data_IF_605560553237
#
_entry.id   IF_605560553237
#
_cell.length_a   1.000
_cell.length_b   1.000
_cell.length_c   1.000
_cell.angle_alpha   90.00
_cell.angle_beta   90.00
_cell.angle_gamma   90.00
#
_symmetry.space_group_name_H-M   'P 1'
#
loop_
_entity.id
_entity.type
_entity.pdbx_description
1 polymer ?
#
# COMPACT_ATOMS: atom_id res chain seq x y z
N UNK A 1 0.55 -8.75 -11.98
CA UNK A 1 0.88 -9.79 -12.29
C UNK A 1 2.06 -9.43 -13.26
N UNK A 2 1.93 -8.68 -14.10
CA UNK A 2 3.54 -8.58 -14.46
C UNK A 2 4.14 -6.79 -14.01
N UNK A 3 5.30 -7.01 -14.09
CA UNK A 3 5.87 -5.94 -13.76
C UNK A 3 6.92 -5.58 -14.62
N UNK A 4 7.69 -4.37 -14.91
CA UNK A 4 8.36 -3.71 -15.77
C UNK A 4 9.07 -2.67 -15.07
N UNK A 5 10.18 -2.76 -14.51
CA UNK A 5 11.09 -1.41 -13.77
C UNK A 5 12.46 -1.51 -14.55
N UNK A 6 13.04 -0.11 -15.29
CA UNK A 6 13.96 0.06 -16.47
C UNK A 6 15.04 -0.31 -15.47
N UNK A 7 15.78 -0.22 -14.31
CA UNK A 7 16.96 -0.60 -13.85
C UNK A 7 16.74 -2.24 -12.83
N UNK A 8 15.29 -2.91 -13.48
CA UNK A 8 15.16 -4.37 -13.12
C UNK A 8 15.09 -5.24 -14.25
N UNK A 9 14.04 -4.88 -14.75
CA UNK A 9 13.67 -5.62 -15.72
C UNK A 9 14.25 -4.66 -17.51
N UNK A 10 14.66 -3.95 -17.77
CA UNK A 10 14.65 -3.42 -18.81
C UNK A 10 13.56 -3.18 -19.40
N UNK A 11 12.89 -2.85 -20.69
CA UNK A 11 12.12 -2.70 -21.18
C UNK A 11 11.04 -4.41 -21.13
N UNK A 12 11.55 -5.17 -21.24
CA UNK A 12 10.55 -6.26 -20.92
C UNK A 12 9.69 -6.37 -19.75
N UNK A 13 8.29 -7.12 -20.00
CA UNK A 13 7.22 -7.44 -18.35
C UNK A 13 7.81 -8.68 -18.29
N UNK A 14 7.88 -8.82 -17.12
CA UNK A 14 7.97 -9.96 -15.97
C UNK A 14 7.21 -10.24 -15.41
N UNK A 15 6.87 -12.01 -15.50
CA UNK A 15 5.69 -12.62 -14.70
C UNK A 15 5.90 -12.01 -13.44
N UNK A 16 4.90 -12.34 -12.39
CA UNK A 16 5.14 -12.33 -11.11
C UNK A 16 5.08 -13.92 -10.58
N UNK A 17 4.05 -14.32 -11.39
CA UNK A 17 3.73 -15.96 -10.92
C UNK A 17 4.29 -16.91 -12.04
N UNK A 18 4.35 -18.42 -11.54
CA UNK A 18 4.71 -19.18 -12.22
C UNK A 18 3.35 -19.98 -12.88
N UNK A 19 2.18 -19.71 -12.85
CA UNK A 19 1.18 -20.42 -13.08
C UNK A 19 0.83 -20.18 -14.13
N UNK A 20 0.58 -21.51 -14.97
CA UNK A 20 0.18 -21.86 -16.79
C UNK A 20 -1.03 -21.96 -16.50
N UNK A 21 -1.89 -22.90 -15.93
CA UNK A 21 -3.28 -22.90 -15.52
C UNK A 21 -4.14 -21.53 -15.74
N UNK A 22 -4.63 -21.25 -16.60
CA UNK A 22 -5.77 -20.59 -16.89
C UNK A 22 -7.10 -21.31 -17.53
N UNK A 23 -7.32 -22.59 -16.94
CA UNK A 23 -8.65 -23.36 -17.73
C UNK A 23 -9.94 -22.54 -17.01
N UNK A 24 -9.50 -22.06 -15.75
CA UNK A 24 -10.87 -21.19 -14.98
C UNK A 24 -11.03 -19.67 -15.41
N UNK A 25 -10.39 -19.10 -16.88
CA UNK A 25 -10.32 -18.44 -17.65
C UNK A 25 -11.92 -18.28 -18.09
N UNK A 26 -11.48 -20.23 -19.07
CA UNK A 26 -12.78 -20.49 -20.17
C UNK A 26 -13.80 -20.39 -19.49
N UNK A 27 -14.17 -20.96 -18.38
CA UNK A 27 -15.16 -21.59 -17.22
C UNK A 27 -15.85 -20.48 -17.27
N UNK A 28 -14.94 -19.12 -16.51
CA UNK A 28 -15.56 -18.12 -15.77
C UNK A 28 -16.10 -17.49 -17.39
N UNK A 29 -15.52 -17.16 -18.85
CA UNK A 29 -15.96 -16.43 -19.72
C UNK A 29 -17.19 -16.88 -20.24
N UNK A 30 -17.21 -18.10 -20.17
CA UNK A 30 -18.93 -18.66 -20.46
C UNK A 30 -20.03 -18.71 -19.38
N UNK A 31 -19.56 -18.29 -18.43
CA UNK A 31 -20.44 -17.74 -17.74
C UNK A 31 -21.09 -16.20 -17.82
N UNK A 32 -19.76 -14.93 -17.96
CA UNK A 32 -20.06 -13.88 -17.92
C UNK A 32 -20.31 -13.44 -19.07
N UNK A 33 -20.35 -14.47 -20.40
CA UNK A 33 -20.60 -14.01 -21.45
C UNK A 33 -22.50 -14.28 -21.83
N UNK A 34 -23.21 -14.95 -20.77
CA UNK A 34 -24.53 -15.15 -20.48
C UNK A 34 -24.95 -13.82 -19.82
N UNK A 35 -23.99 -13.60 -18.65
CA UNK A 35 -24.15 -12.10 -18.05
C UNK A 35 -24.73 -10.58 -19.20
N UNK A 36 -23.26 -10.63 -19.73
CA UNK A 36 -23.53 -9.70 -20.92
C UNK A 36 -24.58 -9.60 -21.97
N UNK A 37 -25.14 -11.17 -22.50
CA UNK A 37 -26.09 -11.17 -23.07
C UNK A 37 -27.31 -10.62 -22.56
N UNK A 38 -27.23 -10.63 -21.57
CA UNK A 38 -28.57 -9.82 -20.70
C UNK A 38 -28.76 -8.22 -19.99
N UNK A 39 -27.58 -7.76 -19.84
CA UNK A 39 -27.07 -6.95 -19.50
C UNK A 39 -27.04 -5.63 -20.00
N UNK A 40 -27.86 -4.98 -20.88
CA UNK A 40 -27.09 -3.62 -21.58
C UNK A 40 -26.71 -2.66 -20.98
N UNK A 41 -24.97 -2.75 -22.11
CA UNK A 41 -24.16 -1.51 -21.33
C UNK A 41 -23.24 -1.95 -20.50
N UNK A 42 -23.16 -3.64 -20.03
CA UNK A 42 -22.12 -4.59 -19.85
C UNK A 42 -21.13 -5.19 -20.75
N UNK A 43 -19.62 -5.46 -20.51
CA UNK A 43 -18.86 -6.48 -21.32
C UNK A 43 -18.09 -7.33 -20.07
N UNK A 44 -17.17 -7.48 -20.64
CA UNK A 44 -15.92 -8.39 -20.12
C UNK A 44 -14.41 -7.84 -20.46
N UNK A 45 -14.05 -7.61 -19.49
CA UNK A 45 -12.48 -6.74 -19.57
C UNK A 45 -11.41 -7.85 -19.05
N UNK A 46 -10.34 -8.42 -19.69
CA UNK A 46 -9.45 -9.40 -19.57
C UNK A 46 -8.07 -9.03 -19.31
N UNK A 47 -7.92 -8.68 -18.17
CA UNK A 47 -6.76 -7.93 -17.46
C UNK A 47 -5.05 -8.71 -16.98
N UNK A 48 -5.33 -10.16 -18.26
CA UNK A 48 -4.15 -10.98 -17.82
C UNK A 48 -3.83 -11.75 -17.00
N UNK A 49 -4.17 -11.40 -15.76
CA UNK A 49 -4.29 -12.16 -14.59
C UNK A 49 -5.57 -12.20 -13.64
N UNK A 50 -6.60 -11.47 -14.07
CA UNK A 50 -8.02 -11.49 -14.01
C UNK A 50 -8.76 -11.02 -15.34
N UNK A 51 -9.80 -11.26 -14.66
CA UNK A 51 -11.47 -11.30 -16.10
C UNK A 51 -12.21 -10.57 -15.34
N UNK A 52 -12.90 -9.31 -15.35
CA UNK A 52 -13.75 -8.37 -14.99
C UNK A 52 -15.18 -7.95 -15.96
N UNK A 53 -16.06 -8.55 -15.20
CA UNK A 53 -17.50 -8.48 -15.77
C UNK A 53 -17.97 -6.67 -15.34
N UNK A 54 -17.55 -6.01 -16.12
CA UNK A 54 -17.93 -4.27 -15.91
C UNK A 54 -19.26 -4.12 -16.36
N UNK A 55 -20.13 -3.39 -15.41
CA UNK A 55 -21.68 -2.71 -15.57
C UNK A 55 -21.88 -1.44 -15.04
N UNK A 56 -20.71 -0.45 -15.17
CA UNK A 56 -20.94 0.86 -15.24
C UNK A 56 -21.63 1.64 -15.86
N UNK A 57 -21.94 1.32 -17.23
CA UNK A 57 -22.86 1.99 -18.31
C UNK A 57 -24.04 0.92 -18.10
N UNK A 58 -24.54 -0.11 -17.41
CA UNK A 58 -25.46 -0.20 -17.19
C UNK A 58 -26.91 0.25 -16.39
N UNK A 59 -28.15 -0.47 -16.56
CA UNK A 59 -29.18 0.50 -15.68
C UNK A 59 -28.44 0.32 -13.79
N UNK A 60 -28.62 0.98 -13.33
CA UNK A 60 -28.23 0.76 -12.04
C UNK A 60 -28.38 -0.41 -10.87
N UNK A 61 -29.57 -0.06 -11.19
CA UNK A 61 -30.40 -1.25 -9.99
C UNK A 61 -30.63 -2.58 -10.85
N UNK A 62 -30.54 -2.71 -12.31
CA UNK A 62 -30.85 -4.23 -12.78
C UNK A 62 -29.35 -5.07 -13.04
N UNK A 63 -28.39 -3.78 -13.46
CA UNK A 63 -26.66 -4.06 -13.33
C UNK A 63 -26.24 -4.15 -11.95
N UNK A 64 -26.59 -3.87 -10.66
CA UNK A 64 -26.17 -4.31 -9.60
C UNK A 64 -26.82 -6.15 -9.33
N UNK A 65 -28.17 -6.27 -10.02
CA UNK A 65 -28.73 -7.26 -9.44
C UNK A 65 -27.91 -8.43 -10.23
N UNK A 66 -27.91 -8.36 -11.62
CA UNK A 66 -26.86 -9.15 -11.89
C UNK A 66 -25.50 -9.62 -12.42
N UNK A 67 -25.02 -8.36 -11.26
CA UNK A 67 -23.65 -8.86 -10.59
C UNK A 67 -23.99 -9.48 -9.52
N UNK A 68 -25.12 -9.16 -8.43
CA UNK A 68 -24.44 -9.92 -7.15
C UNK A 68 -25.00 -11.22 -7.83
N UNK A 69 -25.61 -11.71 -8.44
CA UNK A 69 -26.21 -13.31 -8.97
C UNK A 69 -25.00 -13.50 -9.94
N UNK A 70 -24.58 -13.01 -10.35
CA UNK A 70 -22.65 -13.72 -11.29
C UNK A 70 -21.97 -13.95 -10.02
N UNK A 71 -22.41 -12.91 -9.30
CA UNK A 71 -20.50 -12.97 -8.19
C UNK A 71 -21.00 -14.78 -7.03
N UNK A 72 -22.09 -14.53 -6.96
CA UNK A 72 -22.56 -15.83 -6.65
C UNK A 72 -22.43 -16.97 -7.16
N UNK A 73 -22.92 -17.22 -8.97
CA UNK A 73 -22.27 -18.33 -9.43
C UNK A 73 -21.07 -18.53 -9.57
N UNK A 74 -20.17 -17.02 -10.10
CA UNK A 74 -18.88 -17.21 -10.34
C UNK A 74 -17.74 -18.25 -8.67
N UNK A 75 -18.19 -18.01 -7.68
CA UNK A 75 -17.63 -18.63 -6.51
C UNK A 75 -18.34 -19.49 -6.50
N UNK A 76 -19.10 -20.55 -6.30
CA UNK A 76 -19.90 -21.45 -6.71
C UNK A 76 -18.86 -22.25 -8.07
N UNK A 77 -19.03 -21.86 -9.38
CA UNK A 77 -18.57 -22.60 -10.35
C UNK A 77 -16.91 -22.69 -10.26
N UNK A 78 -16.40 -21.49 -9.86
CA UNK A 78 -15.28 -21.86 -9.53
C UNK A 78 -14.10 -22.22 -8.33
N UNK A 79 -14.98 -22.82 -7.33
CA UNK A 79 -14.76 -23.72 -6.14
C UNK A 79 -13.86 -24.62 -6.74
N UNK A 80 -12.69 -24.42 -5.73
CA UNK A 80 -11.49 -25.50 -6.35
C UNK A 80 -10.66 -24.92 -6.96
N UNK A 81 -10.43 -23.88 -7.94
CA UNK A 81 -9.78 -23.28 -8.32
C UNK A 81 -8.82 -22.41 -7.46
N UNK A 82 -7.96 -21.73 -8.52
CA UNK A 82 -6.87 -21.19 -7.28
C UNK A 82 -7.18 -19.65 -7.85
N UNK A 83 -8.80 -18.90 -7.82
CA UNK A 83 -9.18 -17.49 -8.14
C UNK A 83 -9.88 -16.92 -6.64
N UNK A 84 -9.93 -16.21 -6.57
CA UNK A 84 -10.56 -15.24 -5.66
C UNK A 84 -11.84 -14.46 -6.71
N UNK A 85 -12.94 -14.47 -6.25
CA UNK A 85 -14.05 -13.47 -7.08
C UNK A 85 -14.39 -12.87 -5.98
N UNK A 86 -14.90 -11.08 -6.42
CA UNK A 86 -14.96 -10.30 -5.57
C UNK A 86 -15.88 -8.99 -7.02
N UNK A 87 -16.77 -8.14 -5.83
CA UNK A 87 -17.59 -7.31 -6.61
C UNK A 87 -16.81 -6.31 -6.04
N UNK A 88 -16.97 -5.16 -6.94
CA UNK A 88 -16.93 -3.46 -6.81
C UNK A 88 -17.90 -3.05 -7.48
N UNK A 89 -17.72 -1.55 -6.98
CA UNK A 89 -19.28 -0.54 -7.67
C UNK A 89 -18.81 -0.44 -9.06
N UNK A 90 -19.33 -0.90 -9.97
CA UNK A 90 -20.05 -1.35 -11.24
C UNK A 90 -18.97 -2.27 -11.57
N UNK A 91 -18.42 -3.19 -11.13
CA UNK A 91 -17.59 -4.87 -11.84
C UNK A 91 -17.59 -5.40 -10.83
N UNK A 92 -17.41 -6.37 -11.18
CA UNK A 92 -17.37 -8.10 -11.30
C UNK A 92 -15.52 -8.59 -11.24
N UNK A 93 -15.08 -8.75 -10.53
CA UNK A 93 -13.55 -9.25 -10.69
C UNK A 93 -13.55 -11.01 -10.36
N UNK A 94 -12.81 -11.64 -11.16
CA UNK A 94 -12.30 -12.80 -11.07
C UNK A 94 -10.83 -12.75 -11.02
N UNK A 95 -9.86 -13.01 -9.64
CA UNK A 95 -8.83 -12.95 -10.41
C UNK A 95 -8.02 -13.47 -9.82
N UNK A 96 -6.61 -14.70 -10.00
CA UNK A 96 -5.73 -15.78 -9.72
C UNK A 96 -5.85 -14.82 -7.77
N UNK A 97 -5.46 -16.08 -6.85
CA UNK A 97 -5.08 -15.47 -5.69
C UNK A 97 -3.69 -15.59 -5.06
N UNK A 98 -3.25 -14.90 -4.52
CA UNK A 98 -2.11 -14.15 -4.46
C UNK A 98 -1.40 -13.07 -5.17
N UNK A 99 -2.24 -12.40 -6.50
CA UNK A 99 -2.37 -11.46 -7.29
C UNK A 99 -3.19 -10.73 -6.67
N UNK A 100 -2.32 -9.25 -5.76
CA UNK A 100 -2.72 -7.76 -6.32
C UNK A 100 -1.81 -7.11 -6.12
N UNK A 101 -2.07 -5.90 -6.06
CA UNK A 101 -1.18 -4.75 -6.12
C UNK A 101 0.02 -4.51 -5.32
N UNK A 102 -0.64 -5.11 -3.54
CA UNK A 102 0.16 -5.29 -2.98
C UNK A 102 1.56 -5.97 -3.63
N UNK A 103 1.48 -7.65 -3.69
CA UNK A 103 2.53 -7.98 -3.75
C UNK A 103 3.51 -7.93 -4.88
N UNK A 104 2.48 -6.80 -5.79
CA UNK A 104 3.55 -5.99 -6.83
C UNK A 104 4.55 -5.02 -6.26
N UNK A 105 4.02 -4.20 -5.48
CA UNK A 105 4.60 -3.42 -4.88
C UNK A 105 6.25 -3.89 -3.53
N UNK A 106 5.86 -4.74 -3.05
CA UNK A 106 6.20 -5.58 -2.70
C UNK A 106 7.88 -6.26 -2.73
N UNK A 107 7.36 -6.87 -4.38
CA UNK A 107 8.26 -7.43 -4.86
C UNK A 107 9.20 -6.75 -5.74
N UNK A 108 8.60 -5.12 -6.13
CA UNK A 108 9.79 -4.31 -6.41
C UNK A 108 10.44 -3.81 -5.68
N UNK A 109 10.00 -3.58 -4.73
CA UNK A 109 10.85 -2.85 -3.52
C UNK A 109 11.74 -3.53 -3.11
N UNK A 110 11.36 -5.03 -2.80
CA UNK A 110 12.39 -5.91 -2.17
C UNK A 110 13.53 -6.31 -3.12
N UNK A 111 13.07 -5.89 -4.64
CA UNK A 111 14.39 -5.80 -5.61
C UNK A 111 15.03 -4.84 -5.74
N UNK A 112 14.71 -3.48 -5.65
CA UNK A 112 15.32 -2.51 -5.35
C UNK A 112 16.37 -2.58 -4.00
N UNK A 113 15.80 -2.68 -3.49
CA UNK A 113 17.25 -3.01 -1.66
C UNK A 113 17.96 -3.94 -2.28
N UNK A 114 17.67 -4.94 -2.23
CA UNK A 114 18.85 -5.94 -2.88
C UNK A 114 19.86 -5.46 -4.22
N UNK A 115 19.69 -4.55 -4.92
CA UNK A 115 20.40 -3.96 -6.09
C UNK A 115 21.19 -2.84 -6.00
N UNK A 116 20.69 -1.90 -4.74
CA UNK A 116 20.63 -0.37 -4.76
C UNK A 116 20.77 -0.14 -3.22
N UNK A 117 20.44 -0.72 -2.50
CA UNK A 117 20.33 -0.42 -1.11
C UNK A 117 18.91 -0.23 -0.62
N UNK A 118 19.13 0.20 0.41
CA UNK A 118 17.13 0.27 1.49
C UNK A 118 16.70 1.71 0.77
N UNK A 119 15.64 1.84 0.45
CA UNK A 119 14.54 2.63 -0.05
C UNK A 119 14.70 3.67 0.68
N UNK A 120 15.11 4.82 0.28
CA UNK A 120 14.57 6.20 1.69
C UNK A 120 13.59 6.77 1.14
N UNK A 121 12.85 6.99 0.19
CA UNK A 121 11.64 7.66 -0.03
C UNK A 121 10.61 6.73 -0.96
N UNK A 122 9.30 6.50 -0.73
CA UNK A 122 8.19 5.71 -1.07
C UNK A 122 7.40 7.03 -1.66
N UNK A 123 6.29 7.52 -2.97
CA UNK A 123 5.37 8.22 -3.04
C UNK A 123 4.31 6.88 -4.00
N UNK A 124 3.27 6.46 -2.84
CA UNK A 124 1.85 5.93 -3.21
C UNK A 124 0.73 6.48 -3.65
N UNK A 125 -0.04 6.12 -4.90
CA UNK A 125 -0.96 7.36 -4.69
C UNK A 125 -2.29 6.57 -5.68
N UNK A 126 -3.61 5.83 -5.13
CA UNK A 126 -4.55 5.18 -5.92
C UNK A 126 -5.76 5.53 -5.07
N UNK A 127 -6.83 5.10 -6.14
CA UNK A 127 -8.20 5.44 -6.16
C UNK A 127 -9.08 4.49 -5.50
N UNK A 128 -9.16 3.01 -6.07
CA UNK A 128 -10.00 2.35 -6.27
C UNK A 128 -9.74 1.45 -4.51
N UNK A 129 -10.81 0.61 -4.72
CA UNK A 129 -10.26 -0.75 -3.90
C UNK A 129 -9.27 -1.68 -3.50
N UNK A 130 -8.88 -1.88 -4.99
CA UNK A 130 -7.64 -2.56 -5.21
C UNK A 130 -6.25 -1.86 -4.67
N UNK A 131 -6.17 -0.49 -4.33
CA UNK A 131 -4.76 0.04 -3.91
C UNK A 131 -4.61 -0.01 -2.41
N UNK A 132 -5.64 -0.30 -1.33
CA UNK A 132 -5.76 -0.74 -0.09
C UNK A 132 -4.69 -1.82 0.15
N UNK A 133 -4.49 -3.07 -0.46
CA UNK A 133 -3.56 -3.86 -1.10
C UNK A 133 -2.08 -2.99 -0.96
N UNK A 134 -1.88 -2.00 -1.57
CA UNK A 134 -0.68 -1.33 -1.45
C UNK A 134 -0.52 -0.65 -0.38
N UNK A 135 -1.40 0.18 -0.25
CA UNK A 135 -0.92 1.15 1.55
C UNK A 135 -0.83 0.14 2.39
N UNK A 136 -1.14 -1.20 2.43
CA UNK A 136 -1.04 -1.65 3.67
C UNK A 136 0.74 -2.18 3.77
N UNK A 137 0.91 -2.35 2.82
CA UNK A 137 2.37 -2.96 2.16
C UNK A 137 3.58 -2.11 2.86
N UNK A 138 3.15 -0.70 2.58
CA UNK A 138 4.32 0.35 2.29
C UNK A 138 4.30 0.86 4.09
N UNK A 139 3.06 1.08 4.39
CA UNK A 139 2.63 1.16 5.96
C UNK A 139 3.15 0.07 6.96
N UNK A 140 3.23 -1.14 6.84
CA UNK A 140 3.47 -2.15 7.21
C UNK A 140 4.82 -1.91 7.41
N UNK A 141 5.98 -1.92 5.94
CA UNK A 141 7.32 -1.43 6.08
C UNK A 141 7.71 -0.28 6.29
N UNK A 142 6.81 0.48 6.85
CA UNK A 142 7.01 1.68 7.37
C UNK A 142 7.09 2.05 9.33
N UNK A 143 6.54 0.98 9.45
CA UNK A 143 6.06 0.47 10.90
C UNK A 143 7.36 -0.36 11.09
N UNK A 144 7.31 -1.24 10.48
CA UNK A 144 8.62 -2.40 10.84
C UNK A 144 10.19 -1.74 11.22
N UNK A 145 10.29 -0.74 11.10
CA UNK A 145 11.12 0.12 11.14
C UNK A 145 12.00 -0.02 12.41
N UNK A 146 11.53 -0.31 13.37
CA UNK A 146 11.76 -0.37 14.91
C UNK A 146 11.43 -1.47 15.62
N UNK A 147 11.09 -2.59 14.90
CA UNK A 147 11.29 -3.91 15.43
C UNK A 147 10.57 -5.29 14.12
N UNK A 148 11.63 -5.37 13.14
CA UNK A 148 11.81 -6.87 12.41
C UNK A 148 12.83 -7.75 12.81
N UNK A 149 12.46 -8.95 14.06
CA UNK A 149 12.51 -10.04 14.18
C UNK A 149 11.28 -10.87 14.32
N UNK A 150 11.38 -11.54 13.34
CA UNK A 150 9.75 -12.58 13.01
C UNK A 150 10.90 -13.81 13.55
N UNK A 151 10.18 -14.14 14.61
CA UNK A 151 11.06 -15.52 15.42
C UNK A 151 9.99 -16.78 14.24
N UNK A 152 11.54 -18.05 13.95
CA UNK A 152 10.88 -18.97 13.55
C UNK A 152 10.49 -19.61 14.57
N UNK A 153 9.22 -20.43 15.19
CA UNK A 153 8.35 -20.23 16.34
C UNK A 153 8.73 -21.48 17.51
N UNK A 154 8.96 -21.11 18.65
CA UNK A 154 8.54 -22.65 19.62
C UNK A 154 8.36 -21.80 20.95
N UNK A 155 7.67 -22.95 21.74
CA UNK A 155 7.21 -23.22 23.11
C UNK A 155 6.83 -21.83 23.89
N UNK A 156 5.44 -21.99 24.21
CA UNK A 156 5.22 -21.40 25.52
C UNK A 156 5.28 -20.13 26.52
N UNK A 157 4.29 -19.83 27.02
CA UNK A 157 4.42 -18.82 28.29
C UNK A 157 3.61 -17.43 28.57
N UNK A 158 2.28 -17.98 29.26
CA UNK A 158 2.19 -16.23 30.47
C UNK A 158 1.89 -14.95 30.03
N UNK A 159 0.90 -14.46 29.72
CA UNK A 159 0.26 -12.71 30.71
C UNK A 159 1.04 -11.71 30.40
N UNK A 160 0.54 -10.65 30.55
CA UNK A 160 0.87 -9.32 30.26
C UNK A 160 -0.10 -8.01 29.70
N UNK A 161 -1.12 -7.73 30.63
CA UNK A 161 -1.40 -6.76 30.01
C UNK A 161 -1.00 -5.38 29.74
N UNK A 162 -2.56 -4.63 28.74
CA UNK A 162 -1.84 -3.39 28.13
C UNK A 162 -1.51 -2.46 28.95
N UNK A 163 -1.45 -1.33 29.30
CA UNK A 163 -1.20 0.23 29.87
C UNK A 163 -1.07 0.69 28.85
N UNK A 164 -1.52 2.05 28.45
CA UNK A 164 -1.24 2.91 27.46
C UNK A 164 -1.05 4.21 28.36
N UNK A 165 -0.21 5.40 28.19
CA UNK A 165 -0.73 6.54 26.87
C UNK A 165 0.23 7.92 27.26
N UNK A 166 0.07 9.09 26.74
CA UNK A 166 1.02 10.42 26.30
C UNK A 166 1.56 11.04 27.48
N UNK A 167 2.50 12.34 27.16
CA UNK A 167 2.61 13.52 27.32
C UNK A 167 3.02 13.93 28.78
N UNK A 168 3.55 15.53 29.33
CA UNK A 168 4.31 16.42 28.24
C UNK A 168 4.71 17.21 29.17
N UNK A 169 5.37 18.38 29.51
CA UNK A 169 6.12 19.25 28.08
C UNK A 169 7.09 20.67 28.66
N UNK A 170 8.13 20.78 28.29
CA UNK A 170 8.72 22.34 28.19
C UNK A 170 10.15 22.75 27.46
N UNK A 171 10.69 23.73 27.30
CA UNK A 171 11.55 24.02 26.40
C UNK A 171 12.83 25.70 26.72
N UNK A 172 13.40 26.75 26.89
CA UNK A 172 14.58 25.99 25.78
C UNK A 172 16.18 25.66 26.59
N UNK A 173 16.67 25.80 25.28
CA UNK A 173 18.16 27.09 24.78
C UNK A 173 18.91 26.66 23.93
N UNK A 174 19.45 28.10 23.44
CA UNK A 174 20.17 27.90 22.12
C UNK A 174 21.71 27.93 22.22
N UNK A 175 22.95 27.18 21.45
CA UNK A 175 22.71 27.78 20.21
C UNK A 175 24.42 26.90 19.47
N UNK A 176 23.79 26.47 18.32
CA UNK A 176 25.81 26.34 17.15
C UNK A 176 25.19 26.80 16.55
N UNK A 177 25.96 26.73 14.66
CA UNK A 177 25.47 26.84 13.53
C UNK A 177 26.58 25.92 12.73
N UNK A 178 26.32 24.81 11.63
CA UNK A 178 26.80 25.06 10.62
C UNK A 178 25.77 23.87 9.84
N UNK A 179 25.14 24.04 8.43
CA UNK A 179 25.52 23.93 7.27
C UNK A 179 25.40 22.91 6.97
N UNK A 180 24.12 22.68 5.70
CA UNK A 180 24.07 21.46 4.75
C UNK A 180 22.98 20.76 5.03
N UNK A 181 22.24 20.39 5.99
CA UNK A 181 20.83 19.49 6.36
C UNK A 181 19.97 20.13 5.06
N UNK A 182 19.74 20.98 4.57
CA UNK A 182 18.80 22.09 4.72
C UNK A 182 17.70 21.60 3.56
N UNK A 183 18.01 20.11 2.32
CA UNK A 183 17.63 20.09 0.69
C UNK A 183 16.49 19.07 1.04
N UNK A 184 16.70 18.55 1.82
CA UNK A 184 15.91 16.80 1.64
C UNK A 184 14.86 17.33 2.74
N UNK A 185 14.76 17.79 4.22
CA UNK A 185 14.02 18.73 4.75
C UNK A 185 12.51 19.74 4.16
N UNK A 186 13.37 20.20 3.47
CA UNK A 186 12.47 20.93 2.31
C UNK A 186 11.64 20.49 1.16
N UNK A 187 12.10 19.31 0.78
CA UNK A 187 11.19 18.63 -0.02
C UNK A 187 9.93 18.07 0.40
N UNK A 188 10.76 17.44 1.96
CA UNK A 188 9.90 17.18 3.37
C UNK A 188 8.85 17.66 3.34
N UNK A 189 8.74 18.63 3.99
CA UNK A 189 7.75 19.57 4.54
C UNK A 189 6.75 19.90 3.50
N UNK A 190 7.24 20.22 2.44
CA UNK A 190 6.43 20.52 1.06
C UNK A 190 5.77 19.24 0.69
N UNK A 191 6.54 18.46 0.74
CA UNK A 191 4.90 17.16 0.16
C UNK A 191 3.89 16.91 1.58
N UNK A 192 4.08 16.80 2.70
CA UNK A 192 3.35 16.91 3.97
C UNK A 192 2.11 18.18 3.97
N UNK A 193 2.63 19.04 3.24
CA UNK A 193 1.96 20.82 2.80
C UNK A 193 0.69 20.27 2.20
N UNK A 194 0.97 19.97 1.31
CA UNK A 194 0.09 19.59 0.06
C UNK A 194 -0.70 17.80 0.14
N UNK A 195 -0.35 17.63 1.47
CA UNK A 195 -1.25 15.91 1.73
C UNK A 195 -2.15 15.87 3.01
N UNK A 196 -3.38 15.84 2.74
CA UNK A 196 -4.21 16.19 4.08
C UNK A 196 -4.02 14.96 4.91
N UNK A 197 -4.12 15.04 6.10
CA UNK A 197 -3.90 13.86 7.21
C UNK A 197 -5.27 14.11 7.92
N UNK A 198 -5.70 12.94 7.97
CA UNK A 198 -6.46 11.74 8.88
C UNK A 198 -6.39 12.20 10.56
N UNK A 199 -7.59 12.31 11.22
CA UNK A 199 -7.77 13.37 12.50
C UNK A 199 -7.93 12.08 13.44
N UNK A 200 -7.88 11.00 13.46
CA UNK A 200 -7.66 10.09 14.41
C UNK A 200 -6.81 10.22 16.01
N UNK A 201 -7.31 9.52 16.93
CA UNK A 201 -6.48 10.31 18.41
C UNK A 201 -5.87 9.40 18.89
N UNK A 202 -4.90 9.67 19.73
CA UNK A 202 -4.20 9.10 20.79
C UNK A 202 -4.29 9.47 22.01
N UNK A 203 -3.83 8.75 23.46
CA UNK A 203 -4.13 8.95 24.88
C UNK A 203 -3.41 9.02 25.52
N UNK A 204 -3.45 9.71 26.46
CA UNK A 204 -2.59 10.73 27.87
C UNK A 204 -2.45 9.95 29.39
N UNK A 205 -0.96 9.57 29.78
CA UNK A 205 -0.77 8.89 30.84
C UNK A 205 0.61 8.03 31.18
N UNK A 206 1.76 8.02 31.35
CA UNK A 206 2.70 7.65 32.25
C UNK A 206 3.40 7.40 33.73
N UNK A 207 4.36 6.81 34.08
CA UNK A 207 4.54 6.67 35.50
C UNK A 207 5.81 6.15 36.04
N UNK A 208 6.85 6.53 36.23
CA UNK A 208 7.85 6.15 37.51
C UNK A 208 8.29 4.13 37.38
N UNK A 209 9.52 3.99 38.41
CA UNK A 209 10.59 4.65 38.75
C UNK A 209 12.05 3.74 38.79
N UNK A 210 12.56 3.89 38.79
CA UNK A 210 14.17 3.03 39.15
C UNK A 210 15.68 3.69 39.14
N UNK A 211 16.66 3.62 40.01
CA UNK A 211 17.61 4.50 40.06
C UNK A 211 18.78 2.96 39.99
N UNK A 212 19.87 2.98 39.09
CA UNK A 212 21.08 2.11 39.41
C UNK A 212 21.89 2.75 38.56
N UNK A 213 23.35 2.78 38.82
CA UNK A 213 24.45 3.51 38.24
C UNK A 213 25.30 2.27 37.71
N UNK A 214 26.11 2.03 36.29
CA UNK A 214 26.73 1.76 36.14
C UNK A 214 27.59 2.33 34.80
N UNK A 215 28.87 2.38 34.46
CA UNK A 215 29.74 3.02 33.90
C UNK A 215 30.56 2.39 32.19
N UNK A 216 30.50 3.15 31.66
CA UNK A 216 31.57 3.26 30.41
C UNK A 216 31.27 1.87 29.12
N UNK A 217 31.56 2.12 28.02
CA UNK A 217 32.49 2.26 27.17
C UNK A 217 32.29 2.76 25.88
N UNK A 218 33.28 3.18 25.13
CA UNK A 218 33.24 3.76 24.06
C UNK A 218 33.42 2.85 22.95
N UNK A 219 32.49 3.27 21.54
CA UNK A 219 32.99 2.46 20.89
C UNK A 219 32.55 3.55 19.42
N UNK A 220 33.82 3.92 18.80
CA UNK A 220 33.36 5.16 17.97
C UNK A 220 32.66 3.90 16.47
N UNK A 221 31.89 3.47 16.28
CA UNK A 221 31.04 3.23 15.18
C UNK A 221 30.47 4.28 14.33
N UNK A 222 31.17 4.61 13.19
CA UNK A 222 30.86 5.89 12.07
C UNK A 222 29.62 5.55 11.58
N UNK A 223 28.44 6.57 12.81
CA UNK A 223 26.76 6.08 12.16
C UNK A 223 27.13 7.10 11.00
N UNK A 224 26.61 6.85 9.85
CA UNK A 224 25.94 7.42 8.69
C UNK A 224 24.15 7.42 9.69
N UNK A 225 23.59 8.60 9.36
CA UNK A 225 22.70 8.69 10.28
C UNK A 225 21.92 8.46 8.77
N UNK A 226 21.26 6.77 9.45
CA UNK A 226 20.19 6.38 8.94
C UNK A 226 18.93 7.25 8.88
N UNK A 227 19.05 7.64 7.75
CA UNK A 227 17.57 9.10 7.64
C UNK A 227 16.69 7.82 7.41
N UNK A 228 15.46 8.63 8.34
CA UNK A 228 14.01 7.44 8.59
C UNK A 228 13.47 6.77 6.93
N UNK A 229 13.27 6.09 6.93
CA UNK A 229 12.42 6.12 5.27
C UNK A 229 11.27 7.54 5.05
N UNK A 230 11.33 8.11 4.10
CA UNK A 230 10.27 8.65 3.79
C UNK A 230 8.64 8.26 2.84
N UNK A 231 7.72 7.12 4.03
CA UNK A 231 7.04 6.58 3.29
C UNK A 231 5.45 7.38 3.17
N UNK A 232 5.00 7.54 2.04
CA UNK A 232 3.66 8.32 1.95
C UNK A 232 2.72 7.59 0.81
N UNK A 233 1.98 7.47 1.92
CA UNK A 233 0.70 6.63 1.17
C UNK A 233 -0.70 7.37 1.07
N UNK A 234 -0.86 7.79 -0.28
CA UNK A 234 -2.58 8.79 -0.37
C UNK A 234 -3.54 7.97 -1.37
N UNK A 235 -4.62 8.41 -0.93
CA UNK A 235 -6.04 8.16 -0.99
C UNK A 235 -6.44 9.32 -2.21
N UNK A 236 -6.83 8.47 -3.37
CA UNK A 236 -7.59 9.96 -4.32
C UNK A 236 -8.93 9.79 -3.53
N UNK A 237 -9.46 10.61 -3.48
CA UNK A 237 -11.08 11.06 -2.82
C UNK A 237 -10.65 10.57 -1.43
N UNK A 238 -11.87 11.08 -0.94
CA UNK A 238 -12.15 11.13 0.50
C UNK A 238 -13.10 10.24 0.99
N UNK A 239 -12.36 9.12 1.32
CA UNK A 239 -12.77 7.55 1.58
C UNK A 239 -12.29 6.90 2.79
N UNK A 240 -12.60 6.21 3.43
CA UNK A 240 -12.03 4.67 4.44
C UNK A 240 -11.24 4.45 3.71
N UNK A 241 -9.92 4.29 3.53
CA UNK A 241 -8.65 3.58 3.31
C UNK A 241 -7.47 3.55 4.25
N UNK A 242 -6.77 2.40 4.33
CA UNK A 242 -5.60 2.82 4.40
C UNK A 242 -4.38 3.72 4.36
N UNK A 243 -4.79 4.17 3.17
CA UNK A 243 -3.59 4.99 3.00
C UNK A 243 -3.60 6.58 4.26
N UNK A 244 -2.25 7.14 4.63
CA UNK A 244 -2.23 7.84 5.80
C UNK A 244 -2.40 9.35 5.56
N UNK A 245 -2.83 9.39 4.08
CA UNK A 245 -3.18 10.70 3.62
C UNK A 245 -3.99 11.04 2.02
N UNK A 246 -4.68 11.90 2.31
CA UNK A 246 -5.63 11.78 0.83
C UNK A 246 -5.46 13.29 -0.05
N UNK A 247 -6.06 13.35 -1.28
CA UNK A 247 -5.81 13.75 -2.16
C UNK A 247 -7.32 14.24 -2.80
N UNK A 248 -8.08 15.18 -2.86
CA UNK A 248 -9.27 15.49 -3.17
C UNK A 248 -9.75 14.85 -4.60
N UNK A 249 -9.08 14.85 -6.17
CA UNK A 249 -9.20 14.11 -7.21
C UNK A 249 -8.39 13.62 -8.05
N UNK A 250 -7.81 14.44 -9.10
CA UNK A 250 -6.69 14.07 -9.90
C UNK A 250 -6.25 15.11 -10.23
N UNK A 251 -6.60 16.04 -10.25
CA UNK A 251 -6.04 17.87 -10.69
C UNK A 251 -5.20 17.77 -9.04
N UNK A 252 -5.59 17.66 -7.84
CA UNK A 252 -4.76 17.49 -6.68
C UNK A 252 -3.06 16.61 -7.16
N UNK A 253 -3.48 15.59 -7.61
CA UNK A 253 -2.16 14.50 -7.79
C UNK A 253 -1.21 14.94 -8.79
N UNK A 254 -2.13 15.98 -9.97
CA UNK A 254 -0.69 16.00 -10.90
C UNK A 254 -0.43 17.51 -10.56
N UNK A 255 -0.60 18.56 -9.66
CA UNK A 255 -0.19 20.29 -8.66
C UNK A 255 0.82 19.11 -7.63
N UNK A 256 0.67 18.23 -6.94
CA UNK A 256 1.95 17.42 -6.06
C UNK A 256 3.14 16.65 -6.57
N UNK A 257 2.85 16.02 -8.22
CA UNK A 257 4.17 15.69 -9.08
C UNK A 257 4.64 16.58 -9.55
N UNK A 258 3.90 18.01 -10.10
CA UNK A 258 4.41 19.14 -10.68
C UNK A 258 5.37 19.77 -9.55
N UNK A 259 5.03 20.00 -8.62
CA UNK A 259 5.61 20.41 -7.24
C UNK A 259 6.95 19.41 -6.66
N UNK A 260 6.87 18.12 -6.64
CA UNK A 260 7.90 17.40 -6.66
C UNK A 260 8.68 18.28 -7.79
N UNK A 261 8.59 17.82 -8.91
CA UNK A 261 10.12 18.14 -9.67
C UNK A 261 10.18 19.57 -9.83
N UNK A 262 9.24 20.36 -9.04
CA UNK A 262 10.00 21.85 -9.18
C UNK A 262 10.86 22.11 -7.80
N UNK A 263 11.03 20.68 -6.84
CA UNK A 263 11.91 20.57 -6.08
C UNK A 263 12.85 20.00 -6.27
N UNK A 264 13.00 19.28 -7.34
CA UNK A 264 14.20 18.64 -7.65
C UNK A 264 15.48 19.39 -8.57
N UNK A 265 14.40 20.30 -9.20
CA UNK A 265 15.22 20.58 -9.95
C UNK A 265 16.15 22.09 -9.62
N UNK A 266 16.28 22.14 -8.44
CA UNK A 266 16.62 23.32 -7.51
C UNK A 266 18.03 22.53 -6.39
#
# INVERSE_FOLDING_TARGET
>A
FYYRVPGITGDQWHCMSRQTDFTWKQVAIELMLQYVKRTQGSFIENKGSALVFQYRDADPDFGSMQAKDLSNYLGELLFGYPVSVMSGKGYVEVKLRGVNKGHAVEKVLRKLSNLHGDVDFVLCVGDDRSDEDMFAVINAMTEDGDQLCLPEGSGAGSSGLYRHTQSKDRIPRRNSVSSDENRAEAVVGNVEGLMKRDGSMQHAGALGSGLTSASSSTSLSGHTKKTSPHFFTCTVGKKPSNARYYLNDTEDVSDLLDSLQQCTEK
#
